data_IF_061163762953
#
_entry.id   IF_061163762953
#
_cell.length_a   1.000
_cell.length_b   1.000
_cell.length_c   1.000
_cell.angle_alpha   90.00
_cell.angle_beta   90.00
_cell.angle_gamma   90.00
#
_symmetry.space_group_name_H-M   'P 1'
#
loop_
_entity.id
_entity.type
_entity.pdbx_description
1 polymer ?
#
# COMPACT_ATOMS: atom_id res chain seq x y z
N UNK A 1 -0.60 -1.17 15.33
CA UNK A 1 -1.00 -1.19 14.53
C UNK A 1 -1.79 0.30 14.97
N UNK A 2 -1.14 1.60 14.52
CA UNK A 2 -1.79 2.73 15.08
C UNK A 2 -2.38 4.13 13.85
N UNK A 3 -2.75 4.56 14.01
CA UNK A 3 -3.89 5.45 13.22
C UNK A 3 -3.96 6.90 13.78
N UNK A 4 -3.26 7.02 14.44
CA UNK A 4 -2.68 8.44 15.10
C UNK A 4 -1.24 8.63 15.86
N UNK A 5 -0.40 8.00 15.59
CA UNK A 5 1.25 8.20 15.81
C UNK A 5 1.72 9.52 15.49
N UNK A 6 2.26 9.73 17.03
CA UNK A 6 2.85 10.83 17.43
C UNK A 6 4.35 10.95 16.46
N UNK A 7 4.63 11.79 15.61
CA UNK A 7 5.48 12.25 15.50
C UNK A 7 6.48 12.93 15.75
N UNK A 8 7.53 13.30 15.50
CA UNK A 8 8.86 14.39 16.34
C UNK A 8 8.35 15.20 16.24
N UNK A 9 7.71 15.69 14.92
CA UNK A 9 7.00 17.49 14.45
C UNK A 9 5.67 17.22 15.22
N UNK A 10 5.14 16.44 16.34
CA UNK A 10 4.19 16.54 16.61
C UNK A 10 2.80 16.29 15.26
N UNK A 11 2.77 15.85 14.54
CA UNK A 11 2.23 15.83 13.43
C UNK A 11 1.63 14.54 13.96
N UNK A 12 0.69 13.74 13.00
CA UNK A 12 -0.18 12.38 13.52
C UNK A 12 0.05 11.23 11.94
N UNK A 13 0.95 10.24 11.99
CA UNK A 13 0.88 9.75 10.73
C UNK A 13 -0.30 8.37 11.18
N UNK A 14 0.32 7.22 10.32
CA UNK A 14 -0.42 6.20 10.47
C UNK A 14 0.69 4.88 10.20
N UNK A 15 0.57 4.04 11.29
CA UNK A 15 1.70 2.99 11.28
C UNK A 15 1.36 1.81 11.55
N UNK A 16 1.74 0.87 10.66
CA UNK A 16 1.83 -0.37 10.62
C UNK A 16 3.04 -0.96 11.48
N UNK A 17 2.35 -1.33 12.74
CA UNK A 17 3.33 -2.36 13.86
C UNK A 17 3.20 -3.63 13.56
N UNK A 18 4.50 -4.64 13.41
CA UNK A 18 4.36 -6.21 13.43
C UNK A 18 4.11 -6.85 14.72
N UNK A 19 4.66 -5.97 15.91
CA UNK A 19 4.62 -6.44 17.05
C UNK A 19 2.78 -6.74 17.53
N UNK A 20 2.29 -5.67 17.33
CA UNK A 20 1.22 -5.22 17.38
C UNK A 20 -0.16 -6.68 16.61
N UNK A 21 0.65 -6.57 15.40
CA UNK A 21 -0.36 -7.48 14.54
C UNK A 21 0.25 -9.14 15.49
N UNK A 22 1.14 -9.38 15.02
CA UNK A 22 1.09 -10.91 15.77
C UNK A 22 0.59 -10.18 17.35
N UNK A 23 0.68 -10.20 17.99
CA UNK A 23 0.15 -9.92 19.25
C UNK A 23 -1.66 -10.29 19.21
N UNK A 24 -2.74 -9.43 18.44
CA UNK A 24 -3.89 -9.36 18.03
C UNK A 24 -4.22 -11.05 17.62
N UNK A 25 -2.98 -11.12 16.40
CA UNK A 25 -3.43 -12.43 15.65
C UNK A 25 -3.26 -13.98 16.01
N UNK A 26 -1.95 -14.05 17.24
CA UNK A 26 -1.57 -14.88 18.23
C UNK A 26 -2.78 -15.36 19.58
N UNK A 27 -3.29 -13.97 20.13
CA UNK A 27 -3.17 -13.70 21.38
C UNK A 27 -4.71 -13.59 21.40
N UNK A 28 -5.45 -12.71 21.02
CA UNK A 28 -6.56 -12.14 20.38
C UNK A 28 -7.53 -12.93 19.60
N UNK A 29 -7.33 -12.72 18.60
CA UNK A 29 -7.40 -13.93 17.41
C UNK A 29 -7.54 -15.18 17.54
N UNK A 30 -6.19 -15.80 17.93
CA UNK A 30 -6.24 -17.29 18.19
C UNK A 30 -6.15 -18.00 16.88
N UNK A 31 -5.72 -17.49 15.54
CA UNK A 31 -5.70 -17.91 14.81
C UNK A 31 -4.80 -19.02 14.15
N UNK A 32 -5.42 -20.96 13.69
CA UNK A 32 -4.88 -21.69 13.76
C UNK A 32 -3.80 -21.56 13.50
N UNK A 33 -2.48 -22.31 13.91
CA UNK A 33 -0.73 -21.85 13.62
C UNK A 33 -0.32 -21.24 13.02
N UNK A 34 -0.99 -19.89 13.82
CA UNK A 34 -0.18 -18.16 13.68
C UNK A 34 1.03 -18.08 14.31
N UNK A 35 1.75 -19.32 15.42
CA UNK A 35 2.38 -19.13 15.61
C UNK A 35 3.70 -19.58 14.96
N UNK A 36 3.21 -19.63 13.62
CA UNK A 36 4.53 -20.69 12.67
C UNK A 36 5.26 -19.56 12.15
N UNK A 37 4.28 -18.50 11.90
CA UNK A 37 4.07 -17.45 10.74
C UNK A 37 5.36 -16.18 11.28
N UNK A 38 5.77 -15.97 12.93
CA UNK A 38 6.01 -15.45 13.36
C UNK A 38 7.51 -15.68 14.12
N UNK A 39 8.60 -14.89 14.32
CA UNK A 39 9.97 -15.20 15.26
C UNK A 39 9.70 -15.42 16.44
N UNK A 40 10.40 -16.52 17.09
CA UNK A 40 9.97 -16.25 19.03
C UNK A 40 10.01 -15.38 19.35
N UNK A 41 11.24 -14.18 19.15
CA UNK A 41 11.18 -12.83 19.55
C UNK A 41 10.19 -11.82 19.31
N UNK A 42 9.85 -11.99 18.08
CA UNK A 42 8.65 -11.22 17.84
C UNK A 42 7.28 -11.56 18.52
N UNK A 43 7.06 -12.96 18.82
CA UNK A 43 6.05 -13.68 19.58
C UNK A 43 6.12 -13.08 21.05
N UNK A 44 7.18 -13.27 21.91
CA UNK A 44 7.74 -12.94 23.18
C UNK A 44 7.06 -11.23 23.09
N UNK A 45 7.94 -10.27 22.24
CA UNK A 45 7.62 -8.95 22.20
C UNK A 45 6.00 -8.65 22.14
N UNK A 46 4.97 -9.49 21.58
CA UNK A 46 3.78 -9.74 20.84
C UNK A 46 3.31 -9.51 22.68
N UNK A 47 3.56 -10.98 23.17
CA UNK A 47 2.94 -11.25 24.22
C UNK A 47 3.36 -10.23 25.00
N UNK A 48 4.35 -10.00 25.88
CA UNK A 48 4.83 -8.34 26.43
C UNK A 48 3.45 -7.26 26.45
N UNK A 49 3.88 -6.98 25.20
CA UNK A 49 2.98 -5.68 24.37
C UNK A 49 1.61 -5.80 24.69
N UNK A 50 0.94 -6.71 24.58
CA UNK A 50 -0.40 -7.31 25.12
C UNK A 50 -0.60 -7.54 26.45
N UNK A 51 0.04 -7.71 27.45
CA UNK A 51 0.18 -7.93 28.71
C UNK A 51 -0.15 -6.34 29.56
N UNK A 52 0.62 -5.65 28.42
CA UNK A 52 0.98 -4.44 28.90
C UNK A 52 -0.50 -3.05 28.48
N UNK A 53 -1.01 -3.66 27.58
CA UNK A 53 -2.17 -2.95 27.49
C UNK A 53 -3.66 -2.72 28.30
N UNK A 54 -4.14 -2.02 28.38
CA UNK A 54 -5.48 -1.82 28.85
C UNK A 54 -6.70 -2.65 28.09
N UNK A 55 -7.86 -2.55 28.51
CA UNK A 55 -8.97 -3.40 27.86
C UNK A 55 -9.33 -2.52 26.85
N UNK A 56 -9.20 -0.93 26.77
CA UNK A 56 -9.12 0.20 25.90
C UNK A 56 -8.39 0.09 24.64
N UNK A 57 -6.88 -0.17 24.68
CA UNK A 57 -5.84 -0.11 23.96
C UNK A 57 -6.33 -1.75 23.62
N UNK A 58 -6.46 -2.27 23.71
CA UNK A 58 -7.28 -3.95 22.85
C UNK A 58 -8.15 -3.91 21.86
N UNK A 59 -9.53 -3.37 22.91
CA UNK A 59 -10.36 -2.71 21.63
C UNK A 59 -10.14 -2.08 20.28
N UNK A 60 -9.30 -1.43 20.95
CA UNK A 60 -8.69 -0.13 19.68
C UNK A 60 -7.90 -0.60 18.79
N UNK A 61 -7.00 -1.85 19.14
CA UNK A 61 -6.13 -2.64 18.27
C UNK A 61 -6.83 -2.89 17.65
N UNK A 62 -7.75 -3.94 17.65
CA UNK A 62 -8.74 -5.02 17.20
C UNK A 62 -9.44 -4.00 16.28
N UNK A 63 -9.96 -2.67 16.28
CA UNK A 63 -10.86 -2.23 15.85
C UNK A 63 -10.16 -1.54 14.20
N UNK A 64 -8.92 -1.33 14.52
CA UNK A 64 -7.68 -0.76 13.54
C UNK A 64 -7.38 -1.76 12.52
N UNK A 65 -7.24 -3.10 13.36
CA UNK A 65 -6.85 -4.24 12.47
C UNK A 65 -7.91 -4.99 11.68
N UNK A 66 -8.76 -4.68 11.95
CA UNK A 66 -10.22 -5.48 11.11
C UNK A 66 -9.94 -3.99 10.22
N UNK A 67 -10.49 -2.93 10.56
CA UNK A 67 -10.73 -1.99 10.14
C UNK A 67 -10.34 -2.19 8.26
N UNK A 68 -8.98 -2.82 8.15
CA UNK A 68 -8.47 -2.87 7.45
C UNK A 68 -8.38 -4.87 6.84
N UNK A 69 -9.12 -5.37 6.80
CA UNK A 69 -9.68 -6.58 6.71
C UNK A 69 -11.16 -6.37 5.49
N UNK A 70 -11.46 -7.68 4.54
CA UNK A 70 -12.35 -7.48 3.31
C UNK A 70 -13.75 -7.41 4.25
N UNK A 71 -15.05 -6.76 4.40
CA UNK A 71 -15.52 -6.43 4.85
C UNK A 71 -16.22 -5.63 5.68
N UNK A 72 -14.77 -4.71 6.17
CA UNK A 72 -14.96 -3.47 7.57
C UNK A 72 -16.20 -2.73 8.25
N UNK A 73 -16.69 -2.40 9.27
CA UNK A 73 -17.13 -2.34 10.37
C UNK A 73 -18.98 -3.00 9.88
N UNK A 74 -18.69 -3.90 11.11
CA UNK A 74 -20.00 -4.15 12.09
C UNK A 74 -20.18 -5.49 11.09
N UNK A 75 -19.59 -5.76 10.03
CA UNK A 75 -19.94 -7.92 9.51
C UNK A 75 -19.59 -9.04 9.69
N UNK A 76 -18.53 -9.07 10.29
CA UNK A 76 -17.57 -10.29 11.64
C UNK A 76 -17.27 -9.80 12.91
N UNK A 77 -17.69 -11.20 13.45
CA UNK A 77 -17.27 -11.06 15.09
C UNK A 77 -15.71 -11.91 14.61
N UNK A 78 -15.08 -11.74 15.63
CA UNK A 78 -13.57 -12.83 15.57
C UNK A 78 -14.27 -14.30 15.15
N UNK A 79 -14.67 -14.99 15.23
CA UNK A 79 -15.14 -16.29 14.90
C UNK A 79 -15.57 -16.39 13.19
N UNK A 80 -16.54 -15.58 12.78
CA UNK A 80 -16.54 -15.04 11.36
C UNK A 80 -15.02 -14.68 10.72
N UNK A 81 -14.18 -13.53 11.26
CA UNK A 81 -13.10 -13.50 10.76
C UNK A 81 -11.75 -14.83 11.09
N UNK A 82 -12.35 -15.73 11.62
CA UNK A 82 -11.30 -16.97 11.42
C UNK A 82 -11.45 -18.09 10.25
N UNK A 83 -12.72 -17.71 10.55
CA UNK A 83 -13.91 -18.94 9.35
C UNK A 83 -13.15 -18.01 8.07
N UNK A 84 -13.39 -16.93 7.92
CA UNK A 84 -13.35 -16.55 6.43
C UNK A 84 -11.49 -16.36 6.16
N UNK A 85 -10.68 -16.07 7.14
CA UNK A 85 -9.30 -16.26 6.99
C UNK A 85 -8.92 -17.76 6.32
N UNK A 86 -9.42 -18.52 7.25
CA UNK A 86 -8.97 -20.49 6.93
C UNK A 86 -9.68 -20.32 5.75
N UNK A 87 -10.86 -20.08 5.14
CA UNK A 87 -11.33 -19.90 3.34
C UNK A 87 -9.86 -19.15 2.73
N UNK A 88 -9.73 -18.39 2.85
CA UNK A 88 -8.64 -17.64 2.04
C UNK A 88 -7.22 -18.23 2.45
N UNK A 89 -6.80 -19.11 3.59
CA UNK A 89 -5.65 -19.58 3.32
C UNK A 89 -6.11 -20.71 2.74
N UNK A 90 -6.60 -21.85 2.76
CA UNK A 90 -6.93 -22.72 2.18
C UNK A 90 -7.15 -22.90 -0.09
N UNK A 91 -7.18 -21.35 -0.34
CA UNK A 91 -7.13 -21.17 -1.47
C UNK A 91 -5.58 -20.99 -1.62
N UNK A 92 -5.35 -20.35 -0.76
CA UNK A 92 -3.55 -19.64 -1.14
C UNK A 92 -3.43 -18.80 -2.62
N UNK A 93 -2.07 -18.74 -2.47
CA UNK A 93 -1.69 -17.91 -3.59
C UNK A 93 -1.90 -18.05 -4.88
N UNK A 94 -1.89 -19.43 -5.89
CA UNK A 94 -2.39 -19.79 -6.34
C UNK A 94 -3.87 -19.75 -7.09
N UNK A 95 -4.67 -20.51 -5.81
CA UNK A 95 -5.98 -19.93 -5.99
C UNK A 95 -6.54 -18.36 -6.21
N UNK A 96 -5.87 -17.52 -5.50
CA UNK A 96 -6.20 -16.49 -5.26
C UNK A 96 -5.90 -15.51 -6.69
N UNK A 97 -4.70 -16.03 -7.41
CA UNK A 97 -4.10 -15.38 -8.40
C UNK A 97 -5.03 -16.14 -9.52
N UNK A 98 -5.30 -17.40 -9.54
CA UNK A 98 -6.41 -17.87 -10.83
C UNK A 98 -7.78 -17.24 -10.46
N UNK A 99 -8.09 -16.78 -9.57
CA UNK A 99 -9.15 -16.30 -9.45
C UNK A 99 -8.87 -14.87 -9.93
N UNK A 100 -7.91 -14.29 -9.37
CA UNK A 100 -7.73 -12.43 -10.14
C UNK A 100 -7.75 -13.18 -12.07
N UNK A 101 -6.92 -13.85 -12.59
CA UNK A 101 -7.07 -13.60 -14.24
C UNK A 101 -7.88 -13.88 -14.42
N UNK A 102 -8.52 -14.89 -14.03
CA UNK A 102 -9.89 -15.00 -14.82
C UNK A 102 -11.20 -13.91 -14.62
N UNK A 103 -11.38 -13.31 -13.61
CA UNK A 103 -11.66 -12.11 -13.72
C UNK A 103 -11.26 -10.62 -14.45
N UNK A 104 -9.97 -10.51 -14.67
CA UNK A 104 -9.26 -9.64 -16.08
C UNK A 104 -9.69 -10.31 -17.08
N UNK A 105 -9.85 -11.81 -17.50
CA UNK A 105 -9.96 -12.13 -18.88
C UNK A 105 -11.01 -11.83 -19.13
N UNK A 106 -12.38 -11.68 -17.97
CA UNK A 106 -13.62 -11.26 -18.56
C UNK A 106 -13.70 -9.89 -18.65
N UNK A 107 -13.43 -9.35 -17.32
CA UNK A 107 -13.67 -7.53 -17.76
C UNK A 107 -12.60 -6.66 -18.40
N UNK A 108 -11.23 -7.35 -18.96
CA UNK A 108 -10.40 -6.12 -19.78
C UNK A 108 -10.90 -5.81 -21.13
N UNK A 109 -11.30 -7.23 -21.40
CA UNK A 109 -11.90 -7.12 -22.94
C UNK A 109 -12.84 -5.76 -23.08
N UNK A 110 -13.51 -5.70 -22.50
CA UNK A 110 -14.92 -4.92 -21.95
C UNK A 110 -14.34 -3.49 -21.69
N UNK A 111 -13.55 -3.35 -20.80
CA UNK A 111 -12.75 -2.08 -20.57
C UNK A 111 -11.98 -1.51 -21.63
N UNK A 112 -11.42 -2.33 -22.57
CA UNK A 112 -10.66 -2.12 -23.71
C UNK A 112 -12.01 -1.40 -24.96
N UNK A 113 -12.56 -2.39 -24.96
CA UNK A 113 -13.85 -1.87 -25.98
C UNK A 113 -14.76 -0.57 -25.44
N UNK A 114 -14.60 -0.06 -24.25
CA UNK A 114 -15.22 1.13 -23.87
C UNK A 114 -14.01 2.02 -23.73
N UNK A 115 -12.96 1.73 -24.42
CA UNK A 115 -11.90 2.81 -24.03
C UNK A 115 -11.29 3.18 -22.68
N UNK A 116 -11.66 2.41 -21.80
CA UNK A 116 -11.25 2.07 -20.47
C UNK A 116 -9.42 1.74 -19.73
N UNK A 117 -9.12 2.18 -19.07
CA UNK A 117 -7.80 1.58 -18.90
C UNK A 117 -8.24 1.12 -17.22
N UNK A 118 -7.64 0.04 -17.11
CA UNK A 118 -8.09 -0.28 -15.94
C UNK A 118 -6.41 -0.51 -14.85
N UNK A 119 -6.14 0.33 -13.55
CA UNK A 119 -5.08 0.30 -13.17
C UNK A 119 -5.38 -0.44 -11.37
N UNK A 120 -4.69 -1.84 -11.61
CA UNK A 120 -4.61 -2.64 -10.32
C UNK A 120 -4.21 -2.00 -8.56
N UNK A 121 -4.57 -1.70 -7.68
CA UNK A 121 -4.01 -1.46 -6.84
C UNK A 121 -2.62 -2.47 -6.35
N UNK A 122 -1.53 -2.12 -5.67
CA UNK A 122 -0.92 -3.44 -4.56
C UNK A 122 -1.63 -3.36 -3.83
N UNK A 123 -1.30 -4.38 -3.32
CA UNK A 123 -1.29 -4.98 -1.41
C UNK A 123 -0.59 -3.83 -0.80
N UNK A 124 -1.42 -3.57 0.47
CA UNK A 124 -0.86 -2.32 1.50
C UNK A 124 -1.32 -3.11 2.48
N UNK A 125 0.26 -3.63 3.70
CA UNK A 125 1.32 -3.99 3.00
C UNK A 125 1.34 -5.37 1.86
N UNK A 126 2.60 -4.91 1.13
CA UNK A 126 2.97 -5.80 0.34
C UNK A 126 3.95 -7.27 0.59
N UNK A 127 2.80 -7.98 2.01
CA UNK A 127 3.65 -9.23 2.24
C UNK A 127 2.29 -9.57 2.68
N UNK A 128 2.41 -11.02 3.42
CA UNK A 128 1.23 -11.64 3.85
C UNK A 128 0.75 -11.46 5.26
N UNK A 129 0.00 -11.45 5.59
CA UNK A 129 -0.81 -11.01 7.04
C UNK A 129 -1.93 -12.06 7.11
N UNK A 130 -1.90 -12.23 8.57
CA UNK A 130 -2.56 -13.25 8.69
C UNK A 130 -2.49 -14.87 7.86
N UNK A 131 -1.30 -15.06 7.43
CA UNK A 131 -1.12 -16.42 6.12
C UNK A 131 -1.96 -15.48 5.14
N UNK A 132 -2.68 -14.95 5.12
CA UNK A 132 -3.70 -14.65 3.54
C UNK A 132 -3.11 -14.76 2.46
N UNK A 133 -3.87 -14.86 1.21
CA UNK A 133 -2.81 -14.84 0.16
C UNK A 133 -2.86 -13.17 -0.60
N UNK A 134 -2.09 -12.95 -0.87
CA UNK A 134 -1.31 -11.36 -1.57
C UNK A 134 -0.52 -11.55 -2.47
N UNK A 135 -1.30 -11.05 -3.89
CA UNK A 135 -0.84 -11.46 -5.33
C UNK A 135 -0.57 -10.41 -6.12
N UNK A 136 -0.38 -9.07 -5.71
CA UNK A 136 0.11 -8.22 -6.18
C UNK A 136 1.09 -7.19 -5.54
N UNK A 137 2.02 -8.37 -5.26
CA UNK A 137 2.99 -7.17 -3.82
C UNK A 137 4.61 -7.01 -4.60
N UNK A 138 4.69 -8.01 -5.41
CA UNK A 138 5.79 -7.63 -6.00
C UNK A 138 5.96 -7.30 -7.67
N UNK A 139 7.34 -6.94 -8.36
CA UNK A 139 7.58 -6.66 -9.74
C UNK A 139 7.16 -8.04 -10.54
N UNK A 140 7.43 -9.45 -9.45
CA UNK A 140 6.76 -10.96 -10.45
C UNK A 140 5.65 -10.93 -10.90
N UNK A 141 5.08 -9.94 -9.24
CA UNK A 141 3.16 -10.19 -9.91
C UNK A 141 2.62 -9.36 -10.42
N UNK A 142 3.59 -8.17 -10.53
CA UNK A 142 2.55 -6.97 -11.92
C UNK A 142 3.14 -7.78 -13.19
N UNK A 143 4.21 -8.47 -13.12
CA UNK A 143 4.57 -9.21 -14.76
C UNK A 143 3.46 -10.20 -15.11
N UNK A 144 3.60 -11.43 -13.54
CA UNK A 144 2.59 -12.42 -13.92
C UNK A 144 1.20 -11.59 -15.03
N UNK A 145 0.86 -10.82 -14.17
CA UNK A 145 -0.86 -9.60 -14.29
C UNK A 145 -0.83 -9.25 -15.71
N UNK A 146 0.37 -8.73 -15.66
CA UNK A 146 0.13 -8.17 -17.70
C UNK A 146 0.87 -9.40 -18.40
N UNK A 147 0.85 -10.33 -18.06
CA UNK A 147 0.91 -11.57 -19.14
C UNK A 147 0.10 -12.29 -19.37
N UNK A 148 -0.83 -12.58 -18.00
CA UNK A 148 -2.42 -13.14 -18.19
C UNK A 148 -3.21 -12.48 -19.19
N UNK A 149 -3.13 -11.11 -19.17
CA UNK A 149 -3.96 -10.28 -19.97
C UNK A 149 -3.27 -9.59 -20.68
N UNK A 150 -2.63 -9.44 -21.98
CA UNK A 150 -1.97 -8.44 -22.49
C UNK A 150 -2.57 -7.34 -23.30
N UNK A 151 -2.99 -6.82 -22.75
CA UNK A 151 -3.83 -5.46 -23.32
C UNK A 151 -3.16 -4.35 -22.80
N UNK A 152 -3.52 -2.93 -22.86
CA UNK A 152 -2.68 -1.93 -22.51
C UNK A 152 -3.97 -1.43 -21.54
N UNK A 153 -5.48 -1.93 -21.54
CA UNK A 153 -6.40 -1.29 -20.41
C UNK A 153 -6.13 -2.55 -19.36
N UNK A 154 -5.40 -3.21 -19.33
CA UNK A 154 -4.65 -4.14 -17.91
C UNK A 154 -3.59 -3.34 -17.62
N UNK A 155 -3.76 -2.64 -16.61
CA UNK A 155 -2.74 -1.86 -16.09
C UNK A 155 -2.25 -1.78 -14.46
N UNK A 156 -1.84 -1.17 -14.14
CA UNK A 156 -1.46 -0.73 -12.28
C UNK A 156 -1.29 0.40 -12.35
N UNK A 157 -2.04 0.53 -10.81
CA UNK A 157 -1.71 1.73 -9.79
C UNK A 157 -0.48 1.50 -9.20
N UNK A 158 1.10 2.38 -9.72
CA UNK A 158 2.14 2.30 -9.11
C UNK A 158 1.93 2.97 -7.86
N UNK A 159 1.76 2.62 -6.89
CA UNK A 159 1.80 2.69 -5.47
C UNK A 159 3.29 2.91 -5.01
N UNK A 160 3.85 3.82 -4.48
CA UNK A 160 4.86 3.94 -3.97
C UNK A 160 5.30 3.88 -2.66
N UNK A 161 3.83 4.03 -1.88
CA UNK A 161 4.10 3.56 -0.45
C UNK A 161 3.71 2.30 0.00
N UNK A 162 3.36 1.77 -0.68
CA UNK A 162 2.48 0.25 -0.46
C UNK A 162 3.82 -0.72 -1.05
N UNK A 163 3.82 -0.66 -2.58
CA UNK A 163 5.26 -1.49 -3.07
C UNK A 163 6.22 -1.32 -2.36
N UNK A 164 6.83 -0.13 -1.85
CA UNK A 164 8.12 0.46 -1.07
C UNK A 164 8.03 -0.01 0.60
N UNK A 165 6.95 -0.47 0.87
CA UNK A 165 6.72 -1.12 2.35
C UNK A 165 8.06 -2.18 2.91
N UNK A 166 8.28 -3.04 1.40
CA UNK A 166 9.28 -4.35 1.09
C UNK A 166 10.42 -3.10 0.92
N UNK A 167 11.66 -3.88 1.20
CA UNK A 167 13.14 -3.09 0.96
C UNK A 167 13.69 -3.59 -0.48
N UNK A 168 12.93 -5.42 -0.92
CA UNK A 168 13.15 -5.72 -2.27
C UNK A 168 13.03 -5.04 -3.65
N UNK A 169 11.49 -4.38 -3.42
CA UNK A 169 11.02 -3.66 -4.61
C UNK A 169 11.89 -2.86 -5.07
N UNK A 170 11.83 -2.65 -6.13
CA UNK A 170 13.05 -1.56 -7.29
C UNK A 170 11.54 -0.81 -7.48
N UNK A 171 11.69 0.20 -7.18
CA UNK A 171 10.54 1.14 -7.65
C UNK A 171 10.61 1.72 -9.26
N UNK A 172 12.33 2.26 -9.12
CA UNK A 172 12.49 2.85 -10.58
C UNK A 172 12.45 1.53 -11.31
N UNK A 173 13.23 0.48 -11.30
CA UNK A 173 12.92 -0.80 -12.05
C UNK A 173 11.51 -0.97 -12.36
N UNK A 174 10.45 -0.96 -11.54
CA UNK A 174 9.29 -1.11 -12.03
C UNK A 174 8.95 -0.51 -12.41
N UNK A 175 9.18 0.87 -13.19
CA UNK A 175 8.35 2.32 -13.67
C UNK A 175 9.16 1.97 -15.19
N UNK A 176 10.48 1.37 -15.32
CA UNK A 176 11.27 1.09 -15.91
C UNK A 176 10.49 0.15 -17.05
N UNK A 177 10.26 -1.02 -16.15
CA UNK A 177 9.80 -2.16 -16.80
C UNK A 177 7.89 -1.97 -17.44
N UNK A 178 7.69 -1.19 -16.67
CA UNK A 178 6.31 -1.64 -16.38
C UNK A 178 5.31 -0.21 -16.85
N UNK A 179 5.89 0.53 -17.30
CA UNK A 179 5.88 1.96 -17.92
C UNK A 179 4.69 2.32 -18.65
N UNK A 180 4.64 1.44 -19.66
CA UNK A 180 3.38 1.59 -20.60
C UNK A 180 1.89 1.22 -20.06
N UNK A 181 2.29 0.37 -18.90
CA UNK A 181 1.05 -0.09 -18.65
C UNK A 181 0.61 0.94 -17.17
N UNK A 182 1.20 1.48 -16.78
CA UNK A 182 1.21 2.22 -15.13
C UNK A 182 -0.03 3.53 -16.03
N UNK A 183 -1.42 3.55 -15.07
CA UNK A 183 -1.96 4.49 -15.59
C UNK A 183 -2.20 5.71 -14.53
N UNK A 184 -2.00 5.20 -13.06
CA UNK A 184 -2.31 6.03 -12.01
C UNK A 184 -0.60 5.74 -10.66
N UNK A 185 -0.13 6.88 -10.48
CA UNK A 185 0.37 6.47 -9.34
C UNK A 185 0.20 7.34 -8.08
N UNK A 186 0.47 6.35 -7.17
CA UNK A 186 0.54 6.98 -5.27
C UNK A 186 1.54 7.28 -4.91
N UNK A 187 1.83 8.82 -4.91
CA UNK A 187 3.59 9.40 -4.46
C UNK A 187 3.19 9.41 -3.06
N UNK A 188 3.41 8.52 -2.60
CA UNK A 188 3.38 8.82 -0.69
C UNK A 188 5.05 8.17 -0.06
N UNK A 189 5.25 8.43 0.74
CA UNK A 189 6.70 8.06 1.48
C UNK A 189 5.87 7.10 2.46
N UNK A 190 6.91 5.92 2.81
CA UNK A 190 7.01 5.43 4.26
C UNK A 190 8.94 5.26 4.89
N UNK A 191 8.85 4.83 6.31
CA UNK A 191 10.17 4.97 6.92
C UNK A 191 9.97 3.55 7.25
N UNK A 192 10.64 2.28 6.83
CA UNK A 192 10.44 1.00 7.12
C UNK A 192 11.71 0.69 8.96
N UNK A 193 11.10 -0.35 9.42
CA UNK A 193 11.68 -0.37 10.57
C UNK A 193 11.93 -1.72 11.05
N UNK A 194 13.36 -2.49 11.42
CA UNK A 194 13.82 -3.73 10.90
C UNK A 194 13.15 -4.78 11.17
N UNK A 195 11.80 -4.58 12.11
CA UNK A 195 11.35 -5.78 12.42
C UNK A 195 9.83 -6.10 11.59
N UNK A 196 9.96 -4.99 10.31
CA UNK A 196 8.97 -5.38 9.50
C UNK A 196 7.82 -4.06 9.91
N UNK A 197 8.01 -3.77 10.93
CA UNK A 197 7.34 -2.70 11.01
C UNK A 197 7.35 -1.08 9.83
N UNK A 198 6.39 -0.17 9.67
CA UNK A 198 6.55 0.85 9.09
C UNK A 198 5.62 1.80 9.25
N UNK A 199 5.55 3.19 9.11
CA UNK A 199 5.01 4.39 9.06
C UNK A 199 5.09 5.08 8.00
N UNK A 200 3.88 6.08 7.85
CA UNK A 200 3.51 7.15 6.71
C UNK A 200 4.89 8.07 6.90
N UNK A 201 5.70 8.05 6.15
CA UNK A 201 6.59 9.11 6.11
C UNK A 201 6.51 11.00 6.29
N UNK A 202 7.43 11.51 5.54
CA UNK A 202 7.37 12.40 4.57
C UNK A 202 7.60 12.43 3.52
N UNK A 203 6.85 12.73 2.14
CA UNK A 203 6.71 12.69 1.23
C UNK A 203 8.06 12.27 0.24
N UNK A 204 9.04 13.52 0.88
CA UNK A 204 10.10 13.54 0.47
C UNK A 204 11.62 13.03 1.56
N UNK A 205 11.11 12.57 2.47
CA UNK A 205 11.62 12.17 3.56
C UNK A 205 11.21 10.81 4.34
N UNK A 206 11.66 9.71 3.62
CA UNK A 206 11.29 8.35 3.02
C UNK A 206 12.24 7.30 2.67
N UNK A 207 11.82 6.37 2.60
CA UNK A 207 13.06 4.93 2.32
C UNK A 207 12.70 4.86 1.22
N UNK A 208 11.73 5.90 0.08
CA UNK A 208 11.67 5.30 -1.45
C UNK A 208 12.26 6.41 -2.06
N UNK A 209 13.16 6.60 -3.07
CA UNK A 209 13.66 7.45 -3.52
C UNK A 209 12.30 8.10 -4.58
N UNK A 210 12.38 9.10 -3.80
CA UNK A 210 10.60 10.01 -4.59
C UNK A 210 11.38 10.68 -5.60
N UNK A 211 11.92 11.23 -5.63
CA UNK A 211 13.08 11.93 -6.64
C UNK A 211 13.58 11.19 -8.13
N UNK A 212 14.01 10.17 -7.83
CA UNK A 212 14.44 9.01 -8.84
C UNK A 212 13.04 8.33 -9.27
N UNK A 213 12.11 8.05 -8.48
CA UNK A 213 10.91 7.77 -8.71
C UNK A 213 9.79 8.59 -10.05
N UNK A 214 9.90 9.88 -9.71
CA UNK A 214 9.47 10.91 -10.52
C UNK A 214 10.07 11.28 -11.72
N UNK A 215 11.75 11.10 -11.65
CA UNK A 215 12.47 10.54 -13.17
C UNK A 215 12.12 9.85 -13.87
N UNK A 216 12.09 8.43 -13.31
CA UNK A 216 11.25 7.56 -14.65
C UNK A 216 10.31 7.52 -14.79
N UNK A 217 8.95 8.30 -14.37
CA UNK A 217 7.88 8.48 -14.18
C UNK A 217 7.94 9.54 -15.54
N UNK A 218 8.57 10.70 -15.48
CA UNK A 218 8.86 11.68 -16.44
C UNK A 218 9.25 11.18 -17.70
N UNK A 219 10.19 10.09 -17.68
CA UNK A 219 11.24 9.69 -18.90
C UNK A 219 10.06 8.78 -19.51
N UNK A 220 8.88 7.94 -18.46
CA UNK A 220 7.97 7.33 -19.51
C UNK A 220 6.92 8.35 -19.58
N UNK A 221 6.80 9.15 -19.78
CA UNK A 221 5.56 10.26 -20.22
C UNK A 221 6.31 10.54 -21.20
N UNK A 222 7.49 10.96 -21.56
CA UNK A 222 8.57 11.84 -22.55
C UNK A 222 8.30 10.65 -23.85
N UNK A 223 8.56 9.10 -23.37
CA UNK A 223 8.40 8.17 -24.22
C UNK A 223 7.21 7.90 -24.88
N UNK A 224 6.03 7.74 -24.02
CA UNK A 224 4.78 8.10 -24.61
C UNK A 224 4.48 9.23 -25.78
N UNK A 225 4.66 10.21 -25.17
CA UNK A 225 4.81 11.60 -26.64
C UNK A 225 5.81 11.09 -27.92
N UNK A 226 7.11 10.53 -27.82
CA UNK A 226 7.87 10.32 -28.72
C UNK A 226 6.99 9.16 -29.81
N UNK A 227 6.13 8.37 -28.87
CA UNK A 227 5.61 7.19 -29.66
C UNK A 227 4.25 8.03 -30.13
N UNK A 228 4.08 9.12 -29.61
CA UNK A 228 2.63 9.49 -30.33
C UNK A 228 1.46 9.26 -29.58
N UNK A 229 1.70 8.58 -28.18
CA UNK A 229 0.53 8.63 -27.21
C UNK A 229 0.89 9.61 -26.26
N UNK A 230 -0.54 10.63 -26.38
CA UNK A 230 -1.01 11.75 -26.07
C UNK A 230 -0.96 11.60 -24.18
N UNK A 231 -1.40 9.96 -23.54
CA UNK A 231 -1.72 10.25 -22.11
C UNK A 231 -1.02 10.48 -21.35
N UNK A 232 -0.84 11.25 -20.42
CA UNK A 232 -0.64 11.61 -19.10
C UNK A 232 -0.42 10.35 -18.04
N UNK A 233 0.18 10.61 -16.78
CA UNK A 233 0.41 9.35 -15.57
C UNK A 233 -0.22 10.47 -14.69
N UNK A 234 -1.43 10.22 -14.61
CA UNK A 234 -1.97 10.91 -13.22
C UNK A 234 -1.40 10.51 -11.75
N UNK A 235 -1.25 11.35 -10.87
CA UNK A 235 -0.44 10.86 -9.64
C UNK A 235 -1.57 11.36 -8.78
N UNK A 236 -1.99 10.94 -7.43
CA UNK A 236 -2.40 11.61 -6.21
C UNK A 236 -0.90 11.40 -4.88
N UNK A 237 -0.82 12.42 -4.31
CA UNK A 237 0.00 12.14 -3.05
C UNK A 237 -0.15 11.27 -1.85
N UNK A 238 -1.32 10.98 -2.31
CA UNK A 238 -1.81 9.15 -1.38
C UNK A 238 -2.32 9.75 -0.12
N UNK A 239 -1.43 9.56 0.95
CA UNK A 239 -1.62 9.90 2.12
C UNK A 239 -0.89 11.04 2.73
N UNK A 240 -1.55 11.79 3.81
CA UNK A 240 -0.69 12.87 4.88
C UNK A 240 -1.08 12.41 6.19
N UNK A 241 0.15 13.32 6.45
CA UNK A 241 -0.09 13.71 8.07
C UNK A 241 -1.13 14.45 8.59
N UNK A 242 -1.81 13.85 9.55
CA UNK A 242 -2.58 14.84 10.18
C UNK A 242 -1.61 15.83 11.10
N UNK A 243 -2.00 17.38 10.64
CA UNK A 243 -1.25 17.99 11.20
C UNK A 243 -2.12 19.48 11.96
N UNK A 244 -1.37 20.33 13.20
CA UNK A 244 -1.52 21.67 13.45
C UNK A 244 -3.42 21.06 13.90
N UNK A 245 -4.15 22.06 13.39
CA UNK A 245 -5.76 22.32 13.63
C UNK A 245 -6.72 21.22 13.28
N UNK A 246 -6.04 20.27 12.43
CA UNK A 246 -6.91 19.16 12.17
C UNK A 246 -6.72 17.89 12.97
N UNK A 247 -5.84 17.99 13.90
CA UNK A 247 -5.69 16.90 14.86
C UNK A 247 -6.48 16.72 16.13
N UNK A 248 -7.28 15.70 15.91
CA UNK A 248 -8.65 15.30 16.76
C UNK A 248 -9.89 15.72 16.43
N UNK A 249 -9.58 16.62 15.38
CA UNK A 249 -11.11 16.88 14.48
C UNK A 249 -12.09 16.36 13.75
N UNK A 250 -13.41 15.94 14.28
CA UNK A 250 -14.76 15.02 13.34
C UNK A 250 -14.24 15.80 11.91
N UNK A 251 -14.54 14.11 11.65
CA UNK A 251 -14.39 13.82 10.20
C UNK A 251 -13.16 13.62 9.27
N UNK A 252 -12.14 14.05 9.79
CA UNK A 252 -10.66 13.92 9.40
C UNK A 252 -10.35 12.07 9.27
N UNK A 253 -10.47 11.83 8.11
CA UNK A 253 -10.22 10.57 8.35
C UNK A 253 -8.67 10.39 7.99
N UNK A 254 -8.28 9.04 9.16
CA UNK A 254 -6.81 9.01 9.24
C UNK A 254 -5.69 8.48 7.86
N UNK A 255 -5.06 9.51 7.84
CA UNK A 255 -4.07 9.45 6.80
C UNK A 255 -4.57 10.83 5.18
N UNK A 256 -5.70 10.90 5.58
CA UNK A 256 -6.79 11.54 4.47
C UNK A 256 -7.00 13.46 4.84
N UNK A 257 -6.39 13.76 5.51
CA UNK A 257 -5.80 15.23 6.07
C UNK A 257 -6.01 15.74 5.15
N UNK A 258 -6.58 17.17 5.13
CA UNK A 258 -6.43 17.97 3.76
C UNK A 258 -4.73 18.77 3.72
N UNK A 259 -4.13 19.52 5.38
CA UNK A 259 -3.15 20.04 5.44
C UNK A 259 -1.87 19.17 5.04
N UNK A 260 -2.10 17.68 5.64
CA UNK A 260 -1.02 16.81 5.28
C UNK A 260 -0.94 16.78 3.90
N UNK A 261 -1.96 15.98 2.73
CA UNK A 261 -2.04 15.78 1.54
C UNK A 261 -1.50 17.24 0.56
N UNK A 262 -2.02 18.14 0.95
CA UNK A 262 -2.03 19.77 0.46
C UNK A 262 -0.31 19.75 0.34
N UNK A 263 0.47 19.57 1.26
CA UNK A 263 1.76 19.46 1.57
C UNK A 263 2.47 18.58 1.24
N UNK A 264 2.17 17.48 0.91
CA UNK A 264 2.81 16.45 0.03
C UNK A 264 2.70 16.50 -1.27
N UNK A 265 1.39 17.14 -1.96
CA UNK A 265 1.66 17.51 -3.39
C UNK A 265 2.21 18.69 -3.42
N UNK A 266 2.27 19.57 -2.37
CA UNK A 266 3.19 21.09 -3.23
C UNK A 266 4.45 20.57 -3.28
N UNK A 267 4.95 19.80 -2.19
CA UNK A 267 6.76 18.92 -2.48
C UNK A 267 6.67 18.18 -4.01
N UNK A 268 5.76 17.26 -4.21
CA UNK A 268 5.69 16.34 -4.94
C UNK A 268 6.00 17.42 -6.65
N UNK A 269 5.03 18.79 -6.46
CA UNK A 269 5.03 19.60 -7.70
C UNK A 269 6.01 20.22 -7.77
N UNK A 270 6.93 20.34 -6.62
CA UNK A 270 7.63 20.91 -6.67
C UNK A 270 9.15 20.26 -7.47
N UNK A 271 9.47 18.99 -6.94
CA UNK A 271 9.89 18.01 -7.58
C UNK A 271 10.05 17.68 -9.03
N UNK A 272 8.92 17.74 -9.43
CA UNK A 272 8.16 17.81 -11.02
C UNK A 272 8.86 18.58 -11.82
N UNK A 273 8.29 20.15 -11.55
CA UNK A 273 8.85 21.01 -11.95
C UNK A 273 10.21 21.24 -12.07
N UNK A 274 11.30 20.92 -10.73
CA UNK A 274 13.08 21.67 -11.51
C UNK A 274 12.90 20.61 -12.35
N UNK A 275 12.55 18.92 -12.38
CA UNK A 275 13.51 17.82 -13.28
C UNK A 275 12.82 18.23 -14.82
N UNK A 276 11.75 18.60 -14.54
CA UNK A 276 11.32 19.24 -16.05
C UNK A 276 12.04 20.36 -16.86
N UNK A 277 12.44 21.18 -15.72
CA UNK A 277 13.48 22.48 -15.93
C UNK A 277 15.10 22.24 -16.45
N UNK A 278 15.31 21.06 -15.97
CA UNK A 278 16.88 20.49 -15.93
C UNK A 278 16.53 19.91 -17.01
N UNK A 279 15.23 19.25 -17.31
CA UNK A 279 15.14 18.91 -19.14
C UNK A 279 15.19 19.17 -20.11
N UNK A 280 14.44 20.30 -19.97
CA UNK A 280 14.42 21.22 -21.09
C UNK A 280 15.63 22.31 -21.42
N UNK A 281 17.00 22.01 -20.74
CA UNK A 281 18.04 22.91 -20.69
C UNK A 281 19.11 21.84 -21.49
N UNK A 282 18.99 21.07 -21.33
CA UNK A 282 19.53 19.55 -21.93
C UNK A 282 19.87 19.34 -23.92
#
# INVERSE_FOLDING_TARGET
>A
TNLDYELPNASRALRFEMTDFAAYDVFVLQREGAEKDYDAQLLQRARARLDAMSDAEKTLLEKNIIAGLPGGEGSYDRDGIRTAIAEFIALGNEGMRANLFAFLEAVIPVAEEAGVRMCIHPDDPPFSLFGLPRVVSTAEDARALMAAVPSVSNGLTLCAGSFGARADNDLIGMVREFGPQIHFVHLRNIKREADGSFFESEHLDGDNDMVGLIGALLDEEARRTTEGRADAIPMRPDHGHTMGDEIGQEGVNPGYSFGGRMKGLAELRGVIHALEQLRRQQ
#
